data_IF_352000928893
#
_entry.id   IF_352000928893
#
_cell.length_a   1.000
_cell.length_b   1.000
_cell.length_c   1.000
_cell.angle_alpha   90.00
_cell.angle_beta   90.00
_cell.angle_gamma   90.00
#
_symmetry.space_group_name_H-M   'P 1'
#
loop_
_entity.id
_entity.type
_entity.pdbx_description
1 polymer ?
#
# COMPACT_ATOMS: atom_id res chain seq x y z
N UNK A 1 3.01 -16.03 25.22
CA UNK A 1 2.48 -15.99 24.13
C UNK A 1 2.26 -14.82 22.96
N UNK A 2 1.69 -13.73 23.35
CA UNK A 2 2.05 -12.39 22.69
C UNK A 2 2.73 -11.94 23.24
N UNK A 3 3.39 -12.17 24.35
CA UNK A 3 5.15 -11.50 24.73
C UNK A 3 5.91 -11.76 24.30
N UNK A 4 6.36 -12.69 22.88
CA UNK A 4 7.23 -12.92 22.50
C UNK A 4 6.91 -12.67 21.17
N UNK A 5 6.03 -12.21 20.83
CA UNK A 5 5.88 -10.96 19.52
C UNK A 5 6.09 -9.48 20.04
N UNK A 6 5.49 -9.07 21.20
CA UNK A 6 5.86 -7.65 21.44
C UNK A 6 7.24 -7.79 21.52
N UNK A 7 7.60 -8.85 22.28
CA UNK A 7 9.68 -8.66 22.47
C UNK A 7 10.24 -8.63 21.01
N UNK A 8 9.77 -9.54 20.09
CA UNK A 8 10.07 -8.74 18.36
C UNK A 8 10.11 -7.54 18.08
N UNK A 9 8.88 -7.06 18.20
CA UNK A 9 8.94 -5.38 17.97
C UNK A 9 9.45 -4.62 18.24
N UNK A 10 9.82 -4.92 19.93
CA UNK A 10 10.97 -3.89 20.28
C UNK A 10 12.22 -4.35 19.95
N UNK A 11 12.45 -5.43 19.60
CA UNK A 11 13.95 -5.72 18.86
C UNK A 11 14.15 -5.19 17.74
N UNK A 12 13.14 -5.20 16.65
CA UNK A 12 12.90 -4.66 15.56
C UNK A 12 12.53 -2.69 15.60
N UNK A 13 12.36 -2.27 16.83
CA UNK A 13 11.89 -1.51 16.78
C UNK A 13 12.60 -0.16 15.88
N UNK A 14 13.94 0.35 16.07
CA UNK A 14 14.69 0.94 14.79
C UNK A 14 14.11 0.56 13.34
N UNK A 15 14.30 -0.69 13.62
CA UNK A 15 13.82 -0.79 11.78
C UNK A 15 12.66 -1.31 10.67
N UNK A 16 11.82 -1.20 11.98
CA UNK A 16 10.16 -1.63 11.65
C UNK A 16 9.16 -0.14 11.38
N UNK A 17 9.21 -0.65 10.07
CA UNK A 17 8.47 0.49 9.23
C UNK A 17 6.40 -0.18 9.52
N UNK A 18 6.55 -1.13 9.30
CA UNK A 18 4.51 -1.60 9.70
C UNK A 18 4.44 -2.71 9.91
N UNK A 19 3.53 -3.03 10.75
CA UNK A 19 2.71 -4.09 11.75
C UNK A 19 1.25 -5.01 10.68
N UNK A 20 1.41 -5.79 10.62
CA UNK A 20 -0.17 -6.27 9.99
C UNK A 20 -0.58 -7.23 11.04
N UNK A 21 -1.39 -7.31 11.90
CA UNK A 21 -2.92 -8.34 12.24
C UNK A 21 -3.48 -8.65 10.98
N UNK A 22 -3.74 -9.93 11.02
CA UNK A 22 -4.68 -10.56 10.10
C UNK A 22 -4.80 -12.03 10.06
N UNK A 23 -6.06 -12.62 9.54
CA UNK A 23 -6.93 -13.27 9.85
C UNK A 23 -7.29 -13.63 11.47
N UNK A 24 -8.42 -12.45 11.71
CA UNK A 24 -9.33 -12.95 13.03
C UNK A 24 -9.98 -14.45 13.72
N UNK A 25 -9.32 -14.93 14.13
CA UNK A 25 -10.28 -16.00 14.74
C UNK A 25 -11.66 -16.30 15.35
N UNK A 26 -11.98 -14.79 15.85
CA UNK A 26 -13.67 -14.42 16.25
C UNK A 26 -13.81 -13.76 14.91
N UNK A 27 -14.87 -14.01 14.62
CA UNK A 27 -15.63 -13.08 13.11
C UNK A 27 -16.70 -12.53 13.64
N UNK A 28 -17.35 -11.60 14.01
CA UNK A 28 -18.43 -10.85 13.76
C UNK A 28 -18.40 -9.06 12.90
N UNK A 29 -19.45 -8.71 12.60
CA UNK A 29 -19.96 -7.74 12.22
C UNK A 29 -18.91 -6.56 12.49
N UNK A 30 -18.18 -5.97 13.66
CA UNK A 30 -17.10 -5.25 13.95
C UNK A 30 -15.80 -5.73 14.21
N UNK A 31 -15.54 -7.13 13.53
CA UNK A 31 -13.97 -7.58 13.73
C UNK A 31 -13.64 -7.19 12.19
N UNK A 32 -12.44 -6.15 12.79
CA UNK A 32 -11.52 -6.07 11.61
C UNK A 32 -10.93 -6.95 11.04
N UNK A 33 -11.34 -7.21 9.43
CA UNK A 33 -10.63 -8.69 9.21
C UNK A 33 -9.26 -8.57 9.06
N UNK A 34 -8.43 -7.16 9.25
CA UNK A 34 -6.71 -6.66 9.18
C UNK A 34 -6.78 -5.15 9.43
N UNK A 35 -5.69 -5.72 10.42
CA UNK A 35 -5.51 -3.93 11.23
C UNK A 35 -3.73 -3.93 10.80
N UNK A 36 -4.02 -2.34 9.85
CA UNK A 36 -1.94 -2.13 9.28
C UNK A 36 -1.86 -1.07 10.29
N UNK A 37 -0.46 -1.29 10.83
CA UNK A 37 0.40 -0.13 11.65
C UNK A 37 1.43 0.20 10.96
N UNK A 38 1.29 1.76 10.87
CA UNK A 38 2.32 2.00 10.03
C UNK A 38 3.24 2.87 10.29
N UNK A 39 4.35 3.05 10.56
CA UNK A 39 5.59 4.05 11.69
C UNK A 39 5.46 5.16 10.62
N UNK A 40 5.35 6.35 11.39
CA UNK A 40 5.45 7.53 11.08
C UNK A 40 6.77 8.57 11.95
N UNK A 41 7.69 8.52 10.42
CA UNK A 41 8.65 9.54 11.10
C UNK A 41 8.16 10.44 10.81
N UNK A 42 8.00 12.01 11.52
CA UNK A 42 8.01 13.07 11.21
C UNK A 42 9.17 13.74 12.38
N UNK A 43 9.99 14.34 11.50
CA UNK A 43 11.30 14.93 12.10
C UNK A 43 11.09 15.50 13.50
N UNK A 44 10.89 14.46 14.50
CA UNK A 44 11.09 14.56 16.09
C UNK A 44 10.91 13.37 16.32
N UNK A 45 11.70 13.69 17.79
CA UNK A 45 12.38 12.55 18.79
C UNK A 45 12.00 10.96 18.85
N UNK A 46 9.96 11.57 18.95
CA UNK A 46 9.48 10.20 19.33
C UNK A 46 8.89 9.50 18.30
N UNK A 47 9.07 8.16 17.91
CA UNK A 47 8.13 7.53 16.40
C UNK A 47 6.69 7.89 16.61
N UNK A 48 5.65 7.86 16.14
CA UNK A 48 4.35 8.06 16.15
C UNK A 48 3.97 6.76 14.94
N UNK A 49 2.65 6.01 15.47
CA UNK A 49 2.35 5.10 14.40
C UNK A 49 0.76 5.43 14.01
N UNK A 50 0.17 5.02 12.93
CA UNK A 50 -0.67 4.74 12.05
C UNK A 50 -1.53 3.95 12.01
N UNK A 51 -2.67 3.86 12.60
CA UNK A 51 -3.25 2.22 12.69
C UNK A 51 -4.54 2.17 11.58
N UNK A 52 -4.86 1.30 10.91
CA UNK A 52 -5.66 1.69 10.21
C UNK A 52 -6.66 0.09 10.38
N UNK A 53 -8.23 0.10 10.77
CA UNK A 53 -8.69 -1.15 11.15
C UNK A 53 -9.96 -1.35 9.56
N UNK A 54 -9.51 -2.33 9.27
CA UNK A 54 -10.55 -2.59 8.20
C UNK A 54 -11.87 -3.41 8.52
N UNK A 55 -12.44 -2.92 8.36
CA UNK A 55 -14.39 -3.50 8.70
C UNK A 55 -14.92 -3.90 7.46
N UNK A 56 -15.42 -4.62 6.86
CA UNK A 56 -16.32 -4.62 5.68
C UNK A 56 -15.74 -3.83 4.74
N UNK A 57 -16.00 -2.57 4.22
CA UNK A 57 -15.08 -2.02 3.43
C UNK A 57 -15.05 -0.68 3.94
N UNK A 58 -14.77 -0.46 5.11
CA UNK A 58 -14.50 1.05 5.52
C UNK A 58 -12.87 0.70 6.47
N UNK A 59 -12.72 1.72 6.25
CA UNK A 59 -11.29 1.77 7.01
C UNK A 59 -11.21 2.81 8.56
N UNK A 60 -11.06 2.36 9.77
CA UNK A 60 -10.63 3.41 10.88
C UNK A 60 -9.37 3.49 10.64
N UNK A 61 -8.96 4.98 11.41
CA UNK A 61 -7.92 5.23 11.58
C UNK A 61 -7.13 5.66 13.08
N UNK A 62 -6.72 5.66 13.43
CA UNK A 62 -6.36 5.60 14.88
C UNK A 62 -4.66 5.91 14.90
N UNK A 63 -4.64 6.87 15.51
CA UNK A 63 -3.16 7.27 15.92
C UNK A 63 -3.16 6.98 17.19
N UNK A 64 -1.41 6.55 17.24
CA UNK A 64 -0.80 5.96 18.34
C UNK A 64 0.49 6.42 18.73
N UNK A 65 0.75 6.84 20.15
CA UNK A 65 2.18 7.05 20.47
C UNK A 65 2.90 5.68 20.72
N UNK A 66 4.36 5.92 20.59
CA UNK A 66 5.03 4.54 21.14
C UNK A 66 4.64 3.85 22.53
N UNK A 67 4.47 4.66 23.44
CA UNK A 67 3.74 4.05 24.31
C UNK A 67 2.06 2.99 24.24
N UNK A 68 1.49 3.85 23.62
CA UNK A 68 -0.03 2.92 23.48
C UNK A 68 0.23 2.17 22.10
N UNK A 69 1.63 1.84 21.61
CA UNK A 69 1.42 0.39 20.48
C UNK A 69 1.35 -1.08 21.54
N UNK A 70 2.07 -1.28 22.19
CA UNK A 70 1.64 -2.37 23.08
C UNK A 70 0.51 -2.83 23.71
N UNK A 71 -0.08 -1.91 24.34
CA UNK A 71 -1.14 -2.14 24.70
C UNK A 71 -2.64 -2.15 23.81
N UNK A 72 -2.21 -1.56 23.07
CA UNK A 72 -3.34 -1.50 21.20
C UNK A 72 -2.91 -3.05 20.51
N UNK A 73 -2.19 -3.40 20.76
CA UNK A 73 -1.57 -4.56 19.78
C UNK A 73 -2.21 -5.96 20.75
N UNK A 74 -2.14 -6.07 22.39
CA UNK A 74 -2.74 -6.87 22.93
C UNK A 74 -4.06 -6.57 23.21
N UNK A 75 -4.77 -5.45 23.29
CA UNK A 75 -6.41 -5.29 22.99
C UNK A 75 -6.83 -5.67 21.79
N UNK A 76 -6.51 -5.78 20.44
CA UNK A 76 -6.67 -6.05 19.35
C UNK A 76 -6.64 -7.72 19.67
N UNK A 77 -5.27 -7.98 19.56
CA UNK A 77 -5.05 -9.57 19.88
C UNK A 77 -5.72 -10.57 20.79
N UNK A 78 -6.50 -9.71 22.05
CA UNK A 78 -7.34 -10.23 22.78
C UNK A 78 -8.76 -10.41 22.61
N UNK A 79 -8.71 -9.13 21.95
CA UNK A 79 -10.76 -9.37 21.76
C UNK A 79 -10.41 -10.15 20.27
N UNK A 80 -9.75 -10.43 18.94
CA UNK A 80 -10.02 -10.68 17.73
C UNK A 80 -9.68 -12.23 17.67
N UNK A 81 -8.14 -12.44 18.60
CA UNK A 81 -7.39 -13.47 18.51
C UNK A 81 -6.61 -13.57 16.92
N UNK A 82 -5.74 -12.24 16.46
CA UNK A 82 -5.78 -12.86 15.18
C UNK A 82 -4.55 -13.73 15.47
N UNK A 83 -4.56 -14.51 13.90
CA UNK A 83 -3.70 -15.98 14.13
C UNK A 83 -2.57 -15.51 12.56
N UNK A 84 -2.50 -14.71 12.45
CA UNK A 84 -1.28 -13.96 11.34
C UNK A 84 -0.96 -13.00 11.93
N UNK A 85 0.52 -12.41 12.27
CA UNK A 85 0.90 -11.29 12.40
C UNK A 85 2.35 -11.37 11.55
N UNK A 86 2.51 -10.04 10.74
CA UNK A 86 3.30 -9.76 10.18
C UNK A 86 4.22 -8.26 10.17
N UNK A 87 5.61 -8.46 10.71
CA UNK A 87 6.38 -7.14 10.91
C UNK A 87 7.39 -7.06 9.94
N UNK A 88 7.24 -5.83 9.37
CA UNK A 88 7.93 -5.58 8.17
C UNK A 88 8.89 -4.23 8.37
N UNK A 89 10.13 -4.46 7.95
CA UNK A 89 11.44 -3.88 8.16
C UNK A 89 12.03 -3.72 6.65
N UNK A 90 12.86 -2.41 6.32
CA UNK A 90 13.06 -2.48 5.13
C UNK A 90 13.70 -3.85 4.57
N UNK A 91 14.73 -4.11 5.33
CA UNK A 91 15.52 -5.70 5.14
C UNK A 91 14.96 -7.25 5.02
N UNK A 92 13.47 -6.96 5.94
CA UNK A 92 13.26 -8.30 6.02
C UNK A 92 11.47 -8.20 6.60
N UNK A 93 11.06 -9.48 6.60
CA UNK A 93 9.83 -9.46 7.05
C UNK A 93 9.54 -10.65 7.96
N UNK A 94 9.17 -10.41 9.15
CA UNK A 94 9.11 -11.85 9.84
C UNK A 94 7.30 -11.96 10.10
N UNK A 95 7.29 -13.06 9.84
CA UNK A 95 5.79 -13.49 10.23
C UNK A 95 5.69 -14.60 11.18
N UNK A 96 4.36 -14.18 12.00
CA UNK A 96 3.77 -15.52 13.00
C UNK A 96 2.67 -15.65 12.80
N UNK A 97 2.78 -16.86 12.63
CA UNK A 97 1.14 -17.88 12.47
C UNK A 97 1.02 -18.48 13.83
N UNK A 98 0.18 -18.56 14.15
CA UNK A 98 -0.84 -18.72 15.63
C UNK A 98 -1.91 -20.18 14.75
N UNK A 99 -1.72 -21.47 15.37
CA UNK A 99 -2.50 -22.30 15.25
C UNK A 99 -3.52 -22.60 16.21
N UNK A 100 -4.67 -23.07 15.87
CA UNK A 100 -5.95 -23.35 17.05
C UNK A 100 -5.42 -23.28 18.53
N UNK A 101 -4.18 -24.35 18.22
CA UNK A 101 -3.97 -24.94 19.42
C UNK A 101 -3.03 -23.87 20.30
N UNK A 102 -2.85 -22.86 19.73
CA UNK A 102 -1.47 -22.07 20.63
C UNK A 102 -0.11 -21.89 19.86
N UNK A 103 0.13 -22.50 19.02
CA UNK A 103 1.27 -23.07 18.99
C UNK A 103 1.71 -21.73 17.86
N UNK A 104 3.22 -20.65 18.15
CA UNK A 104 3.37 -20.04 16.92
C UNK A 104 4.59 -20.93 16.24
N UNK A 105 4.48 -20.25 14.88
CA UNK A 105 5.25 -20.16 14.26
C UNK A 105 5.61 -19.22 13.41
N UNK A 106 7.08 -18.71 13.75
CA UNK A 106 8.38 -18.10 13.15
C UNK A 106 8.43 -18.25 11.58
N UNK A 107 8.17 -17.69 10.76
CA UNK A 107 9.00 -17.52 9.48
C UNK A 107 10.03 -16.00 9.18
N UNK A 108 11.03 -16.23 8.67
CA UNK A 108 11.77 -14.52 8.54
C UNK A 108 11.95 -14.55 6.70
N UNK A 109 11.68 -14.21 5.75
CA UNK A 109 11.81 -13.54 4.60
C UNK A 109 13.20 -12.41 4.78
N UNK A 110 14.18 -12.69 4.21
CA UNK A 110 14.61 -11.24 3.96
C UNK A 110 14.16 -10.72 2.59
N UNK A 111 14.75 -9.36 2.21
CA UNK A 111 14.42 -8.89 0.83
C UNK A 111 15.65 -9.17 0.49
N UNK A 112 15.70 -10.05 -1.01
CA UNK A 112 16.63 -9.41 -1.46
C UNK A 112 16.54 -8.24 -1.86
N UNK A 113 17.29 -7.26 -1.94
CA UNK A 113 17.34 -5.86 -2.27
C UNK A 113 16.81 -5.30 -4.20
N UNK A 114 15.45 -5.82 -4.27
CA UNK A 114 14.70 -4.94 -5.19
C UNK A 114 13.55 -4.11 -4.88
N UNK A 115 14.19 -2.73 -5.26
CA UNK A 115 13.44 -1.28 -5.34
C UNK A 115 13.25 -1.23 -3.85
N UNK A 116 13.72 -0.18 -2.45
CA UNK A 116 13.23 0.46 -1.56
C UNK A 116 11.84 1.00 -2.36
N UNK A 117 10.69 0.90 -1.51
CA UNK A 117 9.69 1.11 -1.15
C UNK A 117 9.57 2.31 -0.63
N UNK A 118 9.67 3.68 -1.77
CA UNK A 118 9.76 4.91 -0.62
C UNK A 118 8.33 4.83 -0.46
N UNK A 119 8.72 5.40 1.03
CA UNK A 119 7.34 5.78 2.15
C UNK A 119 7.39 7.05 1.72
N UNK A 120 7.54 7.59 0.41
CA UNK A 120 6.86 9.06 0.41
C UNK A 120 5.01 9.01 0.91
N UNK A 121 4.72 9.60 1.40
CA UNK A 121 3.08 9.95 1.26
C UNK A 121 2.33 10.30 0.07
N UNK A 122 3.57 11.13 -0.78
CA UNK A 122 3.22 11.94 -2.07
C UNK A 122 3.78 10.93 -2.63
N UNK A 123 2.99 9.94 -2.97
CA UNK A 123 3.74 8.89 -4.40
C UNK A 123 3.42 9.40 -5.47
N UNK A 124 3.98 10.16 -6.34
CA UNK A 124 4.57 10.54 -7.46
C UNK A 124 3.61 9.45 -8.25
N UNK A 125 2.57 9.69 -8.87
CA UNK A 125 1.90 8.88 -9.99
C UNK A 125 2.78 8.96 -11.06
N UNK A 126 3.25 7.84 -11.13
CA UNK A 126 4.22 8.04 -12.57
C UNK A 126 3.25 7.88 -13.80
N UNK A 127 3.05 8.72 -14.39
CA UNK A 127 2.25 9.24 -15.85
C UNK A 127 2.77 8.58 -16.70
N UNK A 128 2.28 8.21 -17.42
CA UNK A 128 3.74 8.41 -19.54
C UNK A 128 3.60 9.23 -19.82
N UNK A 129 2.70 9.70 -19.60
CA UNK A 129 2.62 11.31 -20.45
C UNK A 129 2.36 12.11 -18.74
N UNK A 130 3.35 13.26 -19.10
CA UNK A 130 3.14 13.83 -18.08
C UNK A 130 3.20 15.77 -18.28
N UNK A 131 2.73 16.35 -17.14
CA UNK A 131 2.41 18.04 -17.02
C UNK A 131 3.79 18.03 -17.99
N UNK A 132 4.11 19.02 -19.09
CA UNK A 132 5.07 19.78 -19.66
C UNK A 132 5.92 18.69 -20.55
N UNK A 133 5.15 17.48 -21.39
CA UNK A 133 5.31 16.70 -22.24
C UNK A 133 4.99 17.43 -23.68
N UNK A 134 5.40 17.29 -24.78
CA UNK A 134 5.00 18.10 -25.82
C UNK A 134 4.15 16.50 -26.53
N UNK A 135 3.02 16.95 -26.33
CA UNK A 135 1.67 15.64 -26.73
C UNK A 135 0.56 16.45 -27.60
N UNK A 136 0.24 16.68 -28.86
CA UNK A 136 0.08 17.52 -29.53
C UNK A 136 -1.83 17.13 -29.33
N UNK A 137 -1.78 15.65 -29.52
CA UNK A 137 -3.49 14.99 -29.21
C UNK A 137 -3.81 15.54 -28.01
N UNK A 138 -3.43 15.97 -26.84
CA UNK A 138 -3.54 16.68 -25.18
C UNK A 138 -3.79 17.93 -25.76
N UNK A 139 -3.52 18.50 -26.35
CA UNK A 139 -3.59 19.90 -26.72
C UNK A 139 -5.21 20.00 -27.53
N UNK A 140 -5.30 19.74 -28.76
CA UNK A 140 -6.04 18.80 -29.63
C UNK A 140 -7.60 18.75 -28.48
N UNK A 141 -7.37 17.58 -27.94
CA UNK A 141 -8.45 17.28 -26.86
C UNK A 141 -8.75 18.38 -25.41
N UNK A 142 -8.21 19.43 -25.90
CA UNK A 142 -7.88 20.77 -24.52
C UNK A 142 -8.10 20.22 -23.22
N UNK A 143 -6.98 18.74 -23.15
CA UNK A 143 -6.76 18.35 -21.53
C UNK A 143 -5.52 19.09 -21.49
N UNK A 144 -5.21 19.59 -22.16
CA UNK A 144 -3.36 20.30 -22.45
C UNK A 144 -3.60 21.84 -22.74
N UNK A 145 -3.00 22.89 -22.04
CA UNK A 145 -2.88 23.89 -22.95
C UNK A 145 -1.69 24.01 -23.88
N UNK A 146 -1.44 24.65 -24.46
CA UNK A 146 -0.41 25.17 -25.49
C UNK A 146 1.01 24.94 -24.95
N UNK A 147 1.11 25.36 -23.27
CA UNK A 147 2.64 25.61 -23.19
C UNK A 147 2.62 24.20 -22.10
N UNK A 148 1.45 22.82 -22.61
CA UNK A 148 1.98 21.46 -22.18
C UNK A 148 1.44 21.02 -20.47
N UNK A 149 0.55 22.25 -19.68
CA UNK A 149 0.07 22.02 -18.69
C UNK A 149 -1.48 21.56 -18.88
N UNK A 150 -1.53 20.57 -17.56
CA UNK A 150 -3.25 20.01 -17.08
C UNK A 150 -4.32 21.33 -16.90
N UNK A 151 -5.25 21.25 -18.09
CA UNK A 151 -6.43 22.09 -17.79
C UNK A 151 -7.19 21.71 -16.66
N UNK A 152 -7.50 22.17 -15.10
CA UNK A 152 -7.94 22.00 -14.37
C UNK A 152 -8.75 21.20 -14.36
N UNK A 153 -10.27 21.69 -15.27
CA UNK A 153 -11.39 21.26 -15.21
C UNK A 153 -11.55 19.87 -16.15
N UNK A 154 -9.89 19.08 -16.92
CA UNK A 154 -9.59 17.77 -17.69
C UNK A 154 -9.08 17.19 -16.59
N UNK A 155 -8.48 17.18 -15.42
CA UNK A 155 -7.80 16.59 -14.94
C UNK A 155 -8.13 15.18 -14.67
N UNK A 156 -9.46 14.98 -14.70
CA UNK A 156 -9.74 13.44 -14.52
C UNK A 156 -10.12 12.83 -15.93
N UNK A 157 -9.90 13.47 -17.48
CA UNK A 157 -10.05 12.83 -17.82
C UNK A 157 -8.28 12.97 -18.75
N UNK A 158 -7.35 13.26 -18.17
CA UNK A 158 -5.49 13.45 -18.26
C UNK A 158 -5.51 12.43 -17.44
N UNK A 159 -5.95 11.90 -16.14
CA UNK A 159 -6.26 10.40 -15.54
C UNK A 159 -6.76 9.52 -16.37
N UNK A 160 -7.75 9.56 -16.64
CA UNK A 160 -8.18 8.43 -17.61
C UNK A 160 -7.02 8.28 -18.95
N UNK A 161 -7.15 8.85 -19.59
CA UNK A 161 -6.08 8.51 -20.61
C UNK A 161 -4.76 8.19 -20.04
N UNK A 162 -3.89 8.61 -19.27
CA UNK A 162 -2.71 7.53 -18.56
C UNK A 162 -2.51 6.48 -17.62
N UNK A 163 -4.24 6.37 -17.19
CA UNK A 163 -4.57 5.07 -17.27
C UNK A 163 -4.94 3.75 -18.43
N UNK A 164 -5.51 4.41 -19.18
CA UNK A 164 -5.44 3.66 -20.52
C UNK A 164 -4.35 3.39 -21.21
N UNK A 165 -3.37 4.63 -21.34
CA UNK A 165 -2.18 4.03 -21.69
C UNK A 165 -1.53 2.66 -20.68
N UNK A 166 -1.05 2.92 -19.89
CA UNK A 166 -0.60 2.08 -18.92
C UNK A 166 -1.19 0.69 -19.29
N UNK A 167 -2.18 0.80 -19.30
CA UNK A 167 -2.85 -0.60 -19.28
C UNK A 167 -2.68 -1.35 -21.40
N UNK A 168 -2.71 -0.60 -22.09
CA UNK A 168 -2.46 -0.43 -23.47
C UNK A 168 -0.31 -0.76 -23.54
N UNK A 169 0.31 -0.26 -23.32
CA UNK A 169 1.99 -0.25 -22.68
C UNK A 169 1.58 -1.57 -22.03
N UNK A 170 1.51 -1.84 -20.63
CA UNK A 170 1.30 -3.20 -19.94
C UNK A 170 1.34 -4.99 -20.81
N UNK A 171 -0.08 -4.63 -21.82
CA UNK A 171 -0.60 -5.26 -22.28
C UNK A 171 0.67 -5.94 -23.89
N UNK A 172 1.07 -4.88 -24.33
CA UNK A 172 2.22 -5.01 -25.15
C UNK A 172 3.71 -4.64 -24.73
N UNK A 173 3.96 -5.19 -23.68
CA UNK A 173 5.05 -4.82 -22.92
C UNK A 173 6.18 -6.56 -23.26
N UNK A 174 5.22 -7.45 -23.25
CA UNK A 174 5.54 -9.07 -23.82
C UNK A 174 5.50 -9.38 -24.86
N UNK A 175 5.34 -8.40 -26.42
CA UNK A 175 5.20 -8.40 -27.52
C UNK A 175 6.52 -8.29 -28.16
N UNK A 176 7.39 -9.26 -28.51
CA UNK A 176 8.58 -9.47 -29.29
C UNK A 176 8.71 -9.33 -31.57
N UNK A 177 7.06 -8.89 -31.47
CA UNK A 177 6.71 -8.97 -32.73
C UNK A 177 7.05 -7.33 -33.43
N UNK A 178 7.14 -7.36 -34.56
CA UNK A 178 7.87 -5.97 -35.58
C UNK A 178 6.25 -5.06 -36.01
N UNK A 179 5.73 -6.16 -36.03
CA UNK A 179 4.31 -5.80 -36.17
C UNK A 179 3.25 -6.30 -35.40
N UNK A 180 2.10 -5.21 -35.49
CA UNK A 180 0.74 -5.61 -34.05
C UNK A 180 -0.45 -4.84 -35.03
N UNK A 181 -1.16 -5.50 -34.77
CA UNK A 181 -2.97 -5.27 -35.21
C UNK A 181 -3.45 -4.96 -34.36
N UNK A 182 -3.94 -3.91 -34.11
CA UNK A 182 -5.12 -3.27 -32.40
C UNK A 182 -6.29 -3.43 -33.90
N UNK A 183 -7.41 -3.51 -33.21
CA UNK A 183 -8.98 -3.80 -33.63
C UNK A 183 -9.39 -3.22 -32.14
N UNK A 184 -9.60 -1.91 -32.19
CA UNK A 184 -10.82 -1.05 -31.29
C UNK A 184 -11.86 -1.32 -31.96
N UNK A 185 -13.03 -1.82 -30.95
CA UNK A 185 -14.88 -2.15 -30.66
C UNK A 185 -15.07 -0.77 -29.92
N UNK A 186 -15.60 -0.04 -30.72
CA UNK A 186 -16.46 0.93 -30.29
C UNK A 186 -15.68 2.77 -29.33
N UNK A 187 -14.95 2.58 -30.17
CA UNK A 187 -14.02 3.74 -29.82
C UNK A 187 -14.84 5.24 -29.82
N UNK A 188 -15.96 5.46 -30.08
CA UNK A 188 -16.34 6.96 -29.93
C UNK A 188 -16.36 7.40 -31.13
N UNK A 189 -15.87 8.70 -30.81
CA UNK A 189 -15.04 9.92 -31.18
C UNK A 189 -13.58 9.35 -31.36
N UNK A 190 -13.13 8.74 -32.13
CA UNK A 190 -11.47 8.93 -32.29
C UNK A 190 -11.03 9.43 -33.37
#
# INVERSE_FOLDING_TARGET
MLQTILDEIHLQESALSKIVLSAPAKKGDNTPSKIVIVKKTKGGDIPTFSAEEFIGQKAFHKNLSSRELDGYILEKAELFSYRQIGLFTEEKEISFRISKKGKIARSVNTKNQTKAISSSHNREKNYLIREGDSVPFMVDLGVFTKEGKVVAAKYDKFRQINRFIEVVDHAFSDFEKDEISVLDFGCGKS
#
